data_IF_488604819932
#
_entry.id   IF_488604819932
#
_cell.length_a   1.000
_cell.length_b   1.000
_cell.length_c   1.000
_cell.angle_alpha   90.00
_cell.angle_beta   90.00
_cell.angle_gamma   90.00
#
_symmetry.space_group_name_H-M   'P 1'
#
loop_
_entity.id
_entity.type
_entity.pdbx_description
1 polymer ?
#
# COMPACT_ATOMS: atom_id res chain seq x y z
N UNK A 1 -3.81 -13.20 7.51
CA UNK A 1 -4.63 -13.20 7.87
C UNK A 1 -5.68 -14.61 8.21
N UNK A 2 -5.78 -14.64 9.27
CA UNK A 2 -7.21 -15.43 9.61
C UNK A 2 -8.30 -15.33 9.81
N UNK A 3 -9.64 -15.92 9.01
CA UNK A 3 -11.00 -15.66 9.14
C UNK A 3 -11.42 -16.99 9.79
N UNK A 4 -12.68 -16.36 10.76
CA UNK A 4 -13.54 -17.23 10.93
C UNK A 4 -14.62 -17.38 10.11
N UNK A 5 -15.15 -16.78 8.95
CA UNK A 5 -16.40 -16.84 8.17
C UNK A 5 -16.41 -16.07 6.36
N UNK A 6 -16.62 -16.70 5.96
CA UNK A 6 -16.85 -15.86 4.46
C UNK A 6 -18.41 -16.06 3.93
N UNK A 7 -18.65 -15.48 3.49
CA UNK A 7 -19.87 -15.33 2.45
C UNK A 7 -19.58 -15.16 0.88
N UNK A 8 -20.60 -16.61 0.20
CA UNK A 8 -20.09 -16.70 -1.10
C UNK A 8 -21.26 -15.83 -1.91
N UNK A 9 -20.94 -16.08 -3.40
CA UNK A 9 -22.11 -16.07 -4.03
C UNK A 9 -22.83 -16.56 -4.31
N UNK A 10 -24.64 -16.48 -4.68
CA UNK A 10 -25.45 -17.84 -4.64
C UNK A 10 -25.58 -18.45 -5.77
N UNK A 11 -25.55 -19.35 -5.84
CA UNK A 11 -24.97 -21.08 -6.84
C UNK A 11 -24.93 -20.16 -8.02
N UNK A 12 -25.77 -19.52 -8.69
CA UNK A 12 -25.80 -19.15 -10.11
C UNK A 12 -25.03 -18.15 -10.46
N UNK A 13 -24.33 -17.40 -9.78
CA UNK A 13 -23.28 -16.38 -9.58
C UNK A 13 -21.66 -17.10 -9.57
N UNK A 14 -21.75 -17.71 -8.80
CA UNK A 14 -20.80 -18.78 -8.48
C UNK A 14 -19.86 -19.58 -9.65
N UNK A 15 -21.38 -19.96 -10.39
CA UNK A 15 -20.74 -21.09 -11.39
C UNK A 15 -20.82 -20.18 -12.54
N UNK A 16 -20.95 -19.14 -12.69
CA UNK A 16 -20.47 -17.99 -14.31
C UNK A 16 -20.03 -17.31 -13.64
N UNK A 17 -19.04 -17.34 -12.83
CA UNK A 17 -17.94 -16.62 -12.41
C UNK A 17 -17.04 -17.41 -11.44
N UNK A 18 -16.14 -18.66 -12.20
CA UNK A 18 -15.56 -19.69 -11.34
C UNK A 18 -14.37 -18.94 -10.23
N UNK A 19 -13.61 -17.35 -10.89
CA UNK A 19 -12.80 -17.03 -10.19
C UNK A 19 -13.34 -16.02 -9.29
N UNK A 20 -12.86 -16.02 -8.25
CA UNK A 20 -13.01 -14.93 -7.13
C UNK A 20 -12.13 -15.07 -6.30
N UNK A 21 -12.57 -13.63 -5.07
CA UNK A 21 -11.85 -13.30 -4.36
C UNK A 21 -12.34 -12.42 -3.10
N UNK A 22 -12.08 -12.37 -2.37
CA UNK A 22 -13.00 -11.45 -1.32
C UNK A 22 -12.09 -9.96 -1.35
N UNK A 23 -13.09 -9.17 -0.73
CA UNK A 23 -12.74 -7.20 -1.44
C UNK A 23 -12.59 -6.57 0.14
N UNK A 24 -12.31 -7.59 1.32
CA UNK A 24 -12.76 -6.72 2.93
C UNK A 24 -11.19 -6.15 2.86
N UNK A 25 -11.16 -4.53 2.91
CA UNK A 25 -9.95 -3.71 3.61
C UNK A 25 -10.20 -4.11 5.09
N UNK A 26 -8.67 -4.27 5.33
CA UNK A 26 -8.46 -4.35 6.92
C UNK A 26 -7.99 -3.28 7.45
N UNK A 27 -8.62 -2.21 8.01
CA UNK A 27 -8.29 -0.62 8.80
C UNK A 27 -7.37 -0.53 9.57
N UNK A 28 -5.79 0.03 9.52
CA UNK A 28 -4.77 0.24 10.47
C UNK A 28 -5.53 0.34 11.80
N UNK A 29 -4.80 0.49 13.17
CA UNK A 29 -5.60 1.04 14.52
C UNK A 29 -6.66 2.43 14.41
N UNK A 30 -5.64 3.46 13.66
CA UNK A 30 -6.51 4.48 13.34
C UNK A 30 -7.48 4.61 12.92
N UNK A 31 -8.04 3.35 12.37
CA UNK A 31 -9.30 3.44 10.97
C UNK A 31 -8.85 3.68 9.14
N UNK A 32 -7.44 4.10 9.18
CA UNK A 32 -7.25 4.39 7.73
C UNK A 32 -6.63 3.19 7.38
N UNK A 33 -7.00 2.77 5.73
CA UNK A 33 -6.95 1.99 4.81
C UNK A 33 -5.66 2.07 4.04
N UNK A 34 -4.94 2.06 4.70
CA UNK A 34 -3.37 2.02 4.00
C UNK A 34 -2.70 0.67 2.95
N UNK A 35 -3.13 -0.48 3.54
CA UNK A 35 -2.46 -1.82 2.71
C UNK A 35 -4.19 -2.72 2.45
N UNK A 36 -3.94 -3.41 1.64
CA UNK A 36 -4.81 -4.39 1.62
C UNK A 36 -4.27 -6.01 1.37
N UNK A 37 -4.63 -6.97 2.60
CA UNK A 37 -4.63 -8.53 2.33
C UNK A 37 -4.81 -8.96 1.01
N UNK A 38 -3.80 -9.45 0.38
CA UNK A 38 -3.33 -10.36 -0.68
C UNK A 38 -4.03 -12.11 -0.57
N UNK A 39 -3.81 -12.54 0.38
CA UNK A 39 -4.30 -13.52 1.32
C UNK A 39 -4.85 -13.92 2.41
N UNK A 40 -6.10 -14.64 2.49
CA UNK A 40 -6.40 -15.03 3.50
C UNK A 40 -6.50 -16.44 4.29
N UNK A 41 -6.67 -17.01 5.38
CA UNK A 41 -6.92 -18.44 5.71
C UNK A 41 -8.01 -18.54 6.36
N UNK A 42 -8.74 -19.67 5.89
CA UNK A 42 -9.81 -20.37 6.24
C UNK A 42 -10.01 -21.56 6.73
N UNK A 43 -10.37 -22.03 7.23
CA UNK A 43 -10.39 -23.83 7.85
C UNK A 43 -9.33 -24.44 6.83
N UNK A 44 -8.00 -23.39 7.04
CA UNK A 44 -6.58 -24.49 6.34
C UNK A 44 -6.46 -24.10 4.90
N UNK A 45 -7.11 -23.64 4.05
CA UNK A 45 -7.54 -23.11 2.71
C UNK A 45 -7.17 -21.79 2.66
N UNK A 46 -5.87 -21.05 1.89
CA UNK A 46 -6.01 -20.06 1.40
C UNK A 46 -6.57 -19.54 0.22
N UNK A 47 -7.12 -18.18 0.72
CA UNK A 47 -8.38 -17.63 -0.73
C UNK A 47 -7.37 -16.33 -1.03
N UNK A 48 -7.73 -15.62 -2.29
CA UNK A 48 -7.05 -14.61 -2.67
C UNK A 48 -8.21 -13.36 -2.69
N UNK A 49 -7.28 -12.23 -2.37
CA UNK A 49 -7.94 -11.18 -2.44
C UNK A 49 -8.60 -10.68 -4.15
N UNK A 50 -9.66 -10.13 -4.27
CA UNK A 50 -10.10 -9.69 -5.56
C UNK A 50 -9.19 -9.12 -6.71
N UNK A 51 -8.07 -8.26 -5.73
CA UNK A 51 -7.19 -7.48 -6.70
C UNK A 51 -5.87 -8.18 -6.81
N UNK A 52 -5.49 -9.39 -6.10
CA UNK A 52 -4.45 -10.86 -6.58
C UNK A 52 -5.38 -11.47 -7.42
N UNK A 53 -6.57 -11.99 -7.25
CA UNK A 53 -7.11 -12.41 -8.34
C UNK A 53 -7.43 -11.96 -10.09
N UNK A 54 -7.77 -10.72 -9.79
CA UNK A 54 -8.10 -9.96 -11.28
C UNK A 54 -6.95 -9.71 -11.76
N UNK A 55 -5.83 -9.86 -10.96
CA UNK A 55 -4.21 -9.56 -11.72
C UNK A 55 -3.84 -11.01 -11.94
N UNK A 56 -3.78 -11.77 -10.96
CA UNK A 56 -3.54 -13.07 -11.75
C UNK A 56 -4.04 -13.47 -13.08
N UNK A 57 -5.42 -13.25 -13.12
CA UNK A 57 -6.21 -14.21 -14.18
C UNK A 57 -5.41 -12.65 -15.57
N UNK A 58 -5.46 -11.82 -15.32
CA UNK A 58 -4.80 -10.79 -16.56
C UNK A 58 -2.92 -11.30 -16.81
N UNK A 59 -2.78 -11.56 -15.65
CA UNK A 59 -1.30 -12.23 -15.96
C UNK A 59 -1.07 -13.90 -16.30
N UNK A 60 -1.77 -14.22 -16.83
CA UNK A 60 -1.83 -16.08 -17.36
C UNK A 60 -1.90 -16.75 -16.45
N UNK A 61 -2.34 -16.58 -14.77
CA UNK A 61 -2.69 -17.33 -13.71
C UNK A 61 -1.10 -17.47 -13.21
N UNK A 62 -0.10 -16.71 -13.04
CA UNK A 62 1.05 -17.23 -12.11
C UNK A 62 1.23 -17.87 -11.10
N UNK A 63 1.85 -18.61 -10.92
CA UNK A 63 1.52 -19.43 -9.62
C UNK A 63 2.50 -18.45 -8.12
N UNK A 64 1.75 -18.75 -7.31
CA UNK A 64 1.81 -17.90 -6.34
C UNK A 64 2.65 -18.19 -4.62
N UNK A 65 3.87 -18.05 -4.36
CA UNK A 65 4.92 -18.96 -3.83
C UNK A 65 5.04 -17.68 -2.57
N UNK A 66 5.83 -18.53 -1.36
CA UNK A 66 6.12 -17.56 -0.58
C UNK A 66 7.89 -17.46 -0.72
N UNK A 67 7.92 -16.01 -0.67
CA UNK A 67 9.01 -15.07 -0.28
C UNK A 67 9.49 -14.74 1.05
N UNK A 68 11.29 -15.32 0.70
CA UNK A 68 11.59 -14.94 1.92
C UNK A 68 13.24 -13.43 1.89
N UNK A 69 13.10 -13.15 2.86
CA UNK A 69 14.29 -12.27 2.66
C UNK A 69 15.85 -12.89 2.41
N UNK A 70 16.21 -12.83 1.15
CA UNK A 70 17.37 -12.67 0.97
C UNK A 70 19.24 -12.94 2.01
N UNK A 71 18.82 -11.83 2.74
CA UNK A 71 19.65 -12.36 4.07
C UNK A 71 19.17 -12.13 5.19
N UNK A 72 20.01 -13.23 5.79
CA UNK A 72 19.52 -13.61 7.22
C UNK A 72 20.47 -12.96 7.98
N UNK A 73 20.23 -11.89 8.18
CA UNK A 73 20.70 -10.90 9.62
C UNK A 73 21.03 -12.14 10.70
N UNK A 74 22.73 -11.86 11.42
CA UNK A 74 23.37 -13.00 12.07
C UNK A 74 22.07 -13.12 13.37
N UNK A 75 21.86 -14.41 13.48
CA UNK A 75 21.56 -14.66 14.65
C UNK A 75 20.21 -15.05 14.86
N UNK A 76 19.59 -14.84 13.65
CA UNK A 76 18.04 -15.15 14.25
C UNK A 76 17.39 -16.01 13.21
N UNK A 77 16.88 -16.96 13.25
CA UNK A 77 15.91 -17.41 12.16
C UNK A 77 14.39 -17.12 12.24
N UNK A 78 14.45 -16.09 11.38
CA UNK A 78 13.42 -15.90 11.07
C UNK A 78 12.53 -16.08 9.84
N UNK A 79 11.52 -16.92 10.32
CA UNK A 79 10.95 -17.59 8.80
C UNK A 79 9.40 -16.40 8.44
N UNK A 80 10.22 -15.19 8.56
CA UNK A 80 9.36 -14.53 8.26
C UNK A 80 8.99 -13.87 6.47
N UNK A 81 7.99 -14.72 6.40
CA UNK A 81 7.22 -13.76 4.89
C UNK A 81 7.84 -12.65 4.50
N UNK A 82 8.72 -12.08 3.50
CA UNK A 82 8.27 -10.86 3.42
C UNK A 82 8.09 -10.29 2.02
N UNK A 83 7.38 -11.24 1.32
CA UNK A 83 6.71 -11.40 -0.04
C UNK A 83 5.94 -12.11 -0.53
N UNK A 84 4.99 -11.95 -1.05
CA UNK A 84 4.50 -13.11 -2.24
C UNK A 84 5.47 -12.88 -3.44
N UNK A 85 5.69 -14.08 -4.30
CA UNK A 85 6.39 -14.42 -5.60
C UNK A 85 5.16 -14.62 -6.30
N UNK A 86 5.00 -13.63 -7.53
CA UNK A 86 4.40 -14.41 -8.80
C UNK A 86 5.46 -14.78 -9.73
N UNK A 87 5.10 -15.92 -10.44
CA UNK A 87 5.94 -17.26 -11.13
C UNK A 87 4.98 -17.26 -12.52
N UNK A 88 5.93 -17.02 -13.43
CA UNK A 88 5.13 -17.33 -14.74
C UNK A 88 6.09 -17.56 -16.04
N UNK A 89 6.74 -18.78 -16.43
CA UNK A 89 7.69 -18.90 -16.80
C UNK A 89 9.12 -18.22 -16.15
N UNK A 90 9.35 -17.48 -16.96
CA UNK A 90 10.85 -16.77 -16.21
C UNK A 90 10.63 -15.40 -15.94
N UNK A 91 9.23 -15.10 -16.18
CA UNK A 91 9.14 -13.89 -15.70
C UNK A 91 8.47 -14.02 -14.20
N UNK A 92 9.45 -13.30 -12.95
CA UNK A 92 9.10 -12.95 -11.42
C UNK A 92 8.44 -11.60 -11.12
N UNK A 93 7.65 -11.51 -10.80
CA UNK A 93 6.90 -10.29 -9.39
C UNK A 93 7.10 -10.54 -7.81
N UNK A 94 8.00 -9.82 -7.68
CA UNK A 94 7.77 -9.94 -6.15
C UNK A 94 7.05 -8.90 -5.72
N UNK A 95 5.88 -9.29 -4.83
CA UNK A 95 4.84 -8.21 -4.03
C UNK A 95 5.10 -8.29 -2.37
N UNK A 96 5.81 -7.43 -2.16
CA UNK A 96 6.26 -6.98 -0.97
C UNK A 96 4.90 -7.30 0.58
N UNK A 97 4.98 -7.79 1.25
CA UNK A 97 3.89 -7.88 2.46
C UNK A 97 4.34 -7.61 3.54
N UNK A 98 3.56 -7.65 4.68
CA UNK A 98 4.03 -7.40 6.01
C UNK A 98 3.14 -9.07 6.80
N UNK A 99 3.57 -8.94 8.04
CA UNK A 99 3.13 -10.24 8.63
C UNK A 99 1.69 -11.04 8.34
N UNK A 100 0.74 -9.81 7.99
CA UNK A 100 -0.60 -10.14 7.62
C UNK A 100 -1.06 -10.38 6.23
N UNK A 101 0.00 -10.74 5.79
CA UNK A 101 0.23 -10.74 4.30
C UNK A 101 -0.44 -9.70 3.04
N UNK A 102 -0.67 -8.61 3.73
CA UNK A 102 -1.16 -7.41 3.17
C UNK A 102 0.20 -6.29 2.46
N UNK A 103 0.02 -5.93 1.68
CA UNK A 103 0.61 -5.02 0.25
C UNK A 103 0.25 -3.43 0.41
N UNK A 104 0.37 -2.97 0.90
CA UNK A 104 0.85 -1.62 0.43
C UNK A 104 0.02 -0.53 -0.72
N UNK A 105 -1.03 -0.43 -0.77
CA UNK A 105 -1.69 0.19 -1.52
C UNK A 105 -1.02 1.65 -2.69
N UNK A 106 -0.84 1.32 -3.50
CA UNK A 106 -0.14 2.68 -3.83
C UNK A 106 -0.86 3.73 -4.37
N UNK A 107 -1.80 4.29 -3.64
CA UNK A 107 -2.61 5.03 -3.85
C UNK A 107 -1.90 6.53 -5.08
N UNK A 108 -2.84 6.62 -6.37
CA UNK A 108 -2.18 8.04 -7.40
C UNK A 108 -2.95 9.02 -6.96
N UNK A 109 -4.06 9.17 -5.78
CA UNK A 109 -4.58 10.70 -5.96
C UNK A 109 -5.62 10.32 -4.75
N UNK A 110 -6.70 11.32 -4.57
CA UNK A 110 -7.79 11.55 -3.74
C UNK A 110 -8.89 10.84 -3.88
N UNK A 111 -9.00 9.90 -5.20
CA UNK A 111 -9.89 9.45 -5.46
C UNK A 111 -10.94 9.76 -6.14
N UNK A 112 -12.28 8.60 -6.05
CA UNK A 112 -13.77 8.98 -6.88
C UNK A 112 -13.58 9.51 -8.33
N UNK A 113 -14.53 9.99 -9.02
CA UNK A 113 -15.15 9.89 -10.09
C UNK A 113 -14.16 11.78 -10.69
N UNK A 114 -13.86 12.57 -9.96
CA UNK A 114 -13.15 13.71 -9.62
C UNK A 114 -12.00 13.73 -9.40
N UNK A 115 -11.33 12.62 -9.07
CA UNK A 115 -9.76 12.84 -8.53
C UNK A 115 -8.91 12.05 -9.91
N UNK A 116 -9.14 11.93 -10.99
CA UNK A 116 -8.62 11.84 -12.52
C UNK A 116 -7.65 10.56 -12.34
N UNK A 117 -7.40 9.74 -11.06
CA UNK A 117 -6.84 8.50 -11.30
C UNK A 117 -6.75 7.78 -11.89
N UNK A 118 -8.49 7.31 -12.53
CA UNK A 118 -8.82 6.31 -12.86
C UNK A 118 -10.54 6.72 -13.63
N UNK A 119 -11.04 6.31 -14.43
CA UNK A 119 -11.92 6.89 -15.34
C UNK A 119 -13.06 5.81 -14.89
N UNK A 120 -14.36 7.06 -14.73
CA UNK A 120 -15.28 6.72 -14.01
C UNK A 120 -16.38 6.28 -15.24
N UNK A 121 -17.44 5.32 -15.19
CA UNK A 121 -18.60 5.05 -15.82
C UNK A 121 -20.17 5.09 -15.32
N UNK A 122 -21.08 6.00 -15.90
CA UNK A 122 -22.06 5.43 -14.83
C UNK A 122 -22.36 3.73 -15.35
N UNK A 123 -22.79 3.08 -14.44
CA UNK A 123 -23.34 1.72 -14.98
C UNK A 123 -24.88 1.82 -15.55
N UNK A 124 -25.40 2.91 -15.64
CA UNK A 124 -26.92 3.10 -16.28
C UNK A 124 -26.52 3.31 -18.03
N UNK A 125 -25.13 3.78 -17.94
CA UNK A 125 -24.55 4.34 -19.47
C UNK A 125 -24.48 3.33 -19.88
N UNK A 126 -23.48 2.50 -19.41
CA UNK A 126 -22.72 1.29 -19.90
C UNK A 126 -24.47 0.32 -20.37
N UNK A 127 -25.55 0.28 -19.32
CA UNK A 127 -26.43 -0.43 -19.51
C UNK A 127 -27.47 0.06 -20.75
N UNK A 128 -27.48 1.40 -21.17
CA UNK A 128 -28.16 1.82 -21.66
C UNK A 128 -27.44 2.09 -23.22
N UNK A 129 -26.39 1.15 -23.23
CA UNK A 129 -25.10 1.22 -24.70
C UNK A 129 -25.14 2.98 -24.81
N UNK A 130 -25.12 3.87 -24.00
CA UNK A 130 -24.57 4.73 -24.08
C UNK A 130 -22.55 4.70 -23.87
N UNK A 131 -22.00 4.27 -23.82
CA UNK A 131 -20.44 4.05 -23.64
C UNK A 131 -19.91 3.65 -25.01
N UNK A 132 -19.39 4.17 -25.43
CA UNK A 132 -17.93 3.59 -27.06
C UNK A 132 -17.57 2.21 -26.43
N UNK A 133 -17.90 1.10 -26.82
CA UNK A 133 -17.43 -0.30 -26.57
C UNK A 133 -15.66 -0.06 -26.51
N UNK A 134 -15.28 0.18 -27.19
CA UNK A 134 -13.95 0.09 -27.49
C UNK A 134 -13.35 0.94 -25.95
N UNK A 135 -14.14 2.17 -25.39
CA UNK A 135 -13.27 2.13 -23.97
C UNK A 135 -13.07 0.76 -23.40
N UNK A 136 -13.89 0.10 -22.91
CA UNK A 136 -13.93 -1.12 -21.85
C UNK A 136 -13.21 -2.33 -22.90
N UNK A 137 -12.71 -2.33 -24.19
CA UNK A 137 -11.96 -3.95 -24.62
C UNK A 137 -10.73 -3.63 -24.28
N UNK A 138 -10.46 -5.00 -23.91
CA UNK A 138 -9.11 -4.68 -22.85
C UNK A 138 -8.69 -4.24 -22.46
N UNK A 139 -9.66 -4.05 -21.08
CA UNK A 139 -9.14 -3.38 -19.84
C UNK A 139 -10.06 -4.33 -19.13
N UNK A 140 -9.27 -4.03 -18.00
CA UNK A 140 -9.81 -4.78 -15.81
C UNK A 140 -10.56 -3.36 -15.74
N UNK A 141 -11.97 -3.99 -15.19
CA UNK A 141 -13.00 -3.30 -15.21
C UNK A 141 -13.57 -3.90 -14.16
N UNK A 142 -13.69 -2.82 -12.84
CA UNK A 142 -14.63 -2.98 -11.66
C UNK A 142 -15.45 -2.31 -11.61
N UNK A 143 -16.41 -2.75 -11.06
CA UNK A 143 -18.20 -2.59 -10.94
C UNK A 143 -18.04 -2.09 -9.45
N UNK A 144 -18.11 -0.93 -9.03
CA UNK A 144 -18.62 -0.69 -7.25
C UNK A 144 -19.80 0.35 -7.30
N UNK A 145 -20.03 0.41 -6.41
CA UNK A 145 -21.32 1.15 -5.06
C UNK A 145 -20.48 2.89 -5.01
N UNK A 146 -20.54 3.76 -5.70
CA UNK A 146 -20.20 4.65 -5.02
C UNK A 146 -20.86 5.90 -4.55
N UNK A 147 -21.65 5.38 -4.47
CA UNK A 147 -23.21 6.57 -3.94
C UNK A 147 -22.91 6.68 -2.60
N UNK A 148 -23.22 7.75 -1.91
CA UNK A 148 -23.70 8.30 -0.75
C UNK A 148 -24.65 7.24 -0.53
N UNK A 149 -24.66 6.75 1.35
CA UNK A 149 -25.33 5.97 1.81
C UNK A 149 -24.69 4.08 1.57
N UNK A 150 -24.09 3.94 0.40
CA UNK A 150 -24.12 2.24 0.26
C UNK A 150 -22.72 1.99 1.12
N UNK A 151 -22.31 2.64 1.76
CA UNK A 151 -21.40 2.65 2.90
C UNK A 151 -19.73 1.84 2.63
N UNK A 152 -19.51 2.23 1.08
CA UNK A 152 -18.15 1.34 0.59
C UNK A 152 -17.40 2.53 0.39
N UNK A 153 -17.42 3.51 1.46
CA UNK A 153 -16.11 4.73 1.34
C UNK A 153 -15.07 4.12 2.81
N UNK A 154 -14.11 4.69 2.48
CA UNK A 154 -12.62 4.32 3.39
C UNK A 154 -12.24 5.30 3.65
N UNK A 155 -11.60 5.39 4.89
CA UNK A 155 -10.60 6.39 5.18
C UNK A 155 -9.23 5.99 4.67
N UNK A 156 -8.55 7.00 4.14
CA UNK A 156 -7.47 6.32 3.12
C UNK A 156 -6.20 7.35 4.16
N UNK A 157 -5.11 7.32 3.15
CA UNK A 157 -3.73 8.43 3.34
C UNK A 157 -4.23 9.97 2.68
N UNK A 158 -4.65 9.90 1.37
CA UNK A 158 -5.22 10.39 0.54
C UNK A 158 -6.37 11.32 0.44
N UNK A 159 -7.58 10.72 1.55
CA UNK A 159 -8.71 11.01 1.43
C UNK A 159 -9.51 10.77 2.71
N UNK A 160 -10.24 11.63 3.22
CA UNK A 160 -11.21 10.69 4.50
C UNK A 160 -12.42 9.74 4.05
N UNK A 161 -12.79 9.90 2.84
CA UNK A 161 -13.90 9.28 1.61
C UNK A 161 -13.25 8.54 0.65
N UNK A 162 -12.94 7.51 0.41
CA UNK A 162 -12.15 7.14 -0.34
C UNK A 162 -13.28 5.87 -1.11
N UNK A 163 -13.91 5.62 -2.42
CA UNK A 163 -14.16 4.57 -2.99
C UNK A 163 -13.62 3.26 -2.66
N UNK A 164 -14.21 2.63 -1.99
CA UNK A 164 -13.37 1.44 -1.59
C UNK A 164 -13.19 0.55 -2.82
N UNK A 165 -13.82 0.46 -3.74
CA UNK A 165 -13.96 -0.19 -5.21
C UNK A 165 -12.22 0.48 -5.73
N UNK A 166 -12.03 1.47 -5.61
CA UNK A 166 -11.02 2.10 -6.46
C UNK A 166 -9.45 1.92 -5.65
N UNK A 167 -9.41 1.25 -3.89
CA UNK A 167 -8.35 0.58 -3.55
C UNK A 167 -7.87 -0.60 -4.32
N UNK A 168 -9.00 -1.19 -4.48
CA UNK A 168 -8.53 -2.69 -5.18
C UNK A 168 -7.81 -2.20 -6.85
N UNK A 169 -8.69 -0.76 -7.74
CA UNK A 169 -7.65 -0.52 -8.45
C UNK A 169 -6.32 0.26 -8.90
N UNK A 170 -6.31 0.98 -7.78
CA UNK A 170 -4.67 1.35 -7.20
C UNK A 170 -3.93 -0.21 -6.63
N UNK A 171 -3.91 -0.97 -6.31
CA UNK A 171 -3.51 -1.97 -6.24
C UNK A 171 -3.29 -3.18 -7.61
N UNK A 172 -4.39 -3.08 -8.09
CA UNK A 172 -3.68 -4.04 -9.35
C UNK A 172 -3.40 -3.34 -10.59
N UNK A 173 -3.34 -1.97 -10.19
CA UNK A 173 -2.22 -0.84 -11.37
C UNK A 173 -1.15 -0.66 -10.61
N UNK A 174 -0.49 -0.73 -9.54
CA UNK A 174 0.72 -0.71 -8.46
C UNK A 174 0.72 -2.11 -9.21
N UNK A 175 0.18 -2.91 -8.82
CA UNK A 175 0.73 -4.72 -9.32
C UNK A 175 1.43 -4.72 -10.91
N UNK A 176 0.39 -4.17 -11.81
CA UNK A 176 0.51 -4.00 -13.71
C UNK A 176 2.15 -3.22 -13.98
N UNK A 177 1.95 -2.22 -12.92
CA UNK A 177 3.31 -1.24 -13.30
C UNK A 177 4.60 -1.63 -12.46
N UNK A 178 4.43 -2.60 -11.92
CA UNK A 178 6.09 -2.94 -10.75
C UNK A 178 5.95 -2.13 -9.89
N UNK A 179 4.58 -0.87 -9.52
CA UNK A 179 5.25 -0.17 -8.39
C UNK A 179 4.78 -0.42 -7.24
N UNK A 180 5.44 -1.19 -6.61
CA UNK A 180 5.12 -1.35 -5.21
C UNK A 180 5.91 -1.10 -4.21
N UNK A 181 5.04 -0.85 -2.98
CA UNK A 181 5.77 -0.39 -2.05
C UNK A 181 6.24 -1.24 -1.25
N UNK A 182 7.29 -0.94 0.14
CA UNK A 182 7.60 -2.52 0.89
C UNK A 182 8.03 -1.52 2.21
N UNK A 183 7.27 -2.10 3.07
CA UNK A 183 7.64 -1.24 4.77
C UNK A 183 8.66 -2.42 5.20
N UNK A 184 10.00 -2.23 5.18
CA UNK A 184 10.86 -3.52 5.43
C UNK A 184 10.69 -3.60 7.25
N UNK A 185 11.53 -4.65 7.67
CA UNK A 185 11.61 -5.30 8.73
C UNK A 185 12.25 -4.63 9.86
N UNK A 186 13.21 -3.63 8.89
CA UNK A 186 14.52 -2.91 9.83
C UNK A 186 13.87 -1.15 9.73
N UNK A 187 12.45 -0.47 9.31
CA UNK A 187 12.13 -0.20 9.13
C UNK A 187 11.83 1.21 11.16
N UNK A 188 11.68 0.37 11.89
CA UNK A 188 11.62 1.05 13.33
C UNK A 188 13.20 0.79 13.36
N UNK A 189 14.30 0.10 13.13
CA UNK A 189 15.99 0.40 13.50
C UNK A 189 16.40 1.51 12.45
N UNK A 190 16.25 2.08 10.97
CA UNK A 190 15.72 2.82 10.75
C UNK A 190 15.43 4.45 11.64
N UNK A 191 14.59 4.31 11.47
CA UNK A 191 13.93 5.49 12.24
C UNK A 191 14.53 5.82 13.99
N UNK A 192 14.91 4.91 14.53
CA UNK A 192 16.19 5.26 16.06
C UNK A 192 17.49 5.74 15.00
N UNK A 193 18.18 4.95 14.50
CA UNK A 193 19.35 5.38 13.97
C UNK A 193 18.97 6.91 13.33
N UNK A 194 18.12 7.06 12.50
CA UNK A 194 18.25 8.64 12.04
C UNK A 194 17.61 9.71 13.06
N UNK A 195 16.72 9.26 14.08
CA UNK A 195 16.42 10.25 15.52
C UNK A 195 17.97 10.70 16.14
N UNK A 196 18.74 9.03 16.81
CA UNK A 196 19.90 9.50 17.22
C UNK A 196 20.84 10.26 16.34
N UNK A 197 21.18 10.32 14.86
CA UNK A 197 22.03 11.08 14.21
C UNK A 197 21.61 12.70 14.16
N UNK A 198 20.44 12.58 13.96
CA UNK A 198 19.97 14.09 14.20
C UNK A 198 19.91 14.38 15.06
N UNK A 199 19.48 14.20 16.41
CA UNK A 199 19.14 14.30 17.82
C UNK A 199 20.68 14.60 17.77
N UNK A 200 21.62 14.24 17.49
CA UNK A 200 23.44 14.13 18.13
C UNK A 200 23.56 15.57 17.13
N UNK A 201 23.86 15.45 15.82
CA UNK A 201 23.63 16.78 14.92
C UNK A 201 23.64 18.07 15.95
N UNK A 202 21.89 18.34 16.38
CA UNK A 202 21.58 19.04 17.17
C UNK A 202 21.90 19.57 18.58
N UNK A 203 21.95 18.67 18.97
CA UNK A 203 22.70 18.54 20.49
C UNK A 203 24.09 19.13 20.54
N UNK A 204 24.62 18.89 19.72
CA UNK A 204 26.50 19.22 19.91
C UNK A 204 26.20 20.40 19.03
N UNK A 205 25.39 21.01 17.70
CA UNK A 205 25.43 22.14 16.91
C UNK A 205 24.57 23.25 17.46
N UNK A 206 23.18 22.83 18.11
CA UNK A 206 22.96 24.62 18.40
C UNK A 206 23.42 25.03 19.43
N UNK A 207 23.84 24.49 20.57
CA UNK A 207 25.04 24.96 21.61
C UNK A 207 26.01 26.40 21.29
N UNK A 208 26.24 26.02 19.87
CA UNK A 208 27.90 26.48 19.54
C UNK A 208 27.38 27.68 18.35
N UNK A 209 26.53 27.97 17.98
CA UNK A 209 25.51 28.53 16.71
C UNK A 209 24.72 29.86 17.38
N UNK A 210 24.95 30.94 16.65
CA UNK A 210 24.21 32.25 17.32
C UNK A 210 22.39 31.40 16.96
N UNK A 211 22.03 32.23 16.78
CA UNK A 211 20.77 31.94 16.79
C UNK A 211 19.53 31.63 15.04
N UNK A 212 20.77 32.39 14.30
CA UNK A 212 20.23 32.56 12.54
C UNK A 212 20.86 31.27 12.33
N UNK A 213 21.94 30.62 12.88
CA UNK A 213 22.49 30.19 12.41
C UNK A 213 22.05 27.98 13.11
N UNK A 214 21.52 28.50 13.96
CA UNK A 214 20.49 27.77 14.43
C UNK A 214 19.05 27.00 13.49
N UNK A 215 19.04 28.13 13.36
CA UNK A 215 17.64 28.07 12.55
C UNK A 215 17.98 27.45 11.50
N UNK A 216 18.77 27.73 10.36
CA UNK A 216 19.53 27.49 9.33
C UNK A 216 19.90 25.93 9.86
N UNK A 217 20.61 25.52 10.59
CA UNK A 217 20.70 24.01 10.85
C UNK A 217 19.90 23.18 10.83
N UNK A 218 18.64 23.55 11.89
CA UNK A 218 17.64 23.16 12.18
C UNK A 218 16.55 22.85 10.84
N UNK A 219 16.41 23.71 9.84
CA UNK A 219 15.98 23.72 8.54
C UNK A 219 16.79 22.75 7.56
N UNK A 220 18.05 22.77 7.61
CA UNK A 220 18.73 21.82 6.67
C UNK A 220 18.65 20.50 7.67
N UNK A 221 19.00 19.88 8.67
CA UNK A 221 18.41 18.66 9.19
C UNK A 221 17.39 18.03 8.67
N UNK A 222 16.13 18.71 8.75
CA UNK A 222 14.83 18.67 8.71
C UNK A 222 14.80 18.64 6.80
N UNK A 223 15.47 19.06 6.30
CA UNK A 223 15.01 18.85 4.73
C UNK A 223 16.09 17.64 4.56
N UNK A 224 17.38 17.31 4.91
CA UNK A 224 17.95 16.00 4.51
C UNK A 224 17.15 14.82 4.94
N UNK A 225 16.22 15.24 6.25
CA UNK A 225 15.64 13.98 6.42
C UNK A 225 14.21 13.73 6.09
N UNK A 226 13.72 14.90 5.12
CA UNK A 226 12.44 14.50 4.09
C UNK A 226 13.64 13.90 2.51
N UNK A 227 14.09 14.62 2.59
CA UNK A 227 14.82 14.67 1.02
C UNK A 227 15.31 12.70 0.74
N UNK A 228 15.84 12.40 2.00
CA UNK A 228 16.48 11.05 2.00
C UNK A 228 15.29 10.16 1.83
N UNK A 229 14.34 10.41 3.04
CA UNK A 229 12.94 9.46 3.07
C UNK A 229 12.24 9.53 1.50
N UNK A 230 12.28 10.88 0.89
CA UNK A 230 11.67 10.93 -0.21
C UNK A 230 12.63 10.27 -1.74
N UNK A 231 13.64 10.57 -1.29
CA UNK A 231 14.48 9.89 -2.10
C UNK A 231 14.64 8.00 -2.07
N UNK A 232 14.43 7.61 -0.81
CA UNK A 232 13.97 6.21 -0.88
C UNK A 232 12.75 5.97 -1.09
N UNK A 233 11.71 6.84 -1.22
CA UNK A 233 10.36 6.10 -1.38
C UNK A 233 9.96 6.31 -3.16
N UNK A 234 10.94 7.57 -3.55
CA UNK A 234 11.06 7.14 -4.93
C UNK A 234 11.55 6.39 -6.21
N UNK A 235 12.98 6.31 -5.59
CA UNK A 235 13.75 5.44 -5.76
C UNK A 235 14.41 3.95 -5.56
N UNK A 236 13.54 3.89 -4.61
CA UNK A 236 13.58 2.36 -3.95
C UNK A 236 12.39 1.55 -3.64
N UNK A 237 11.02 2.35 -3.33
CA UNK A 237 9.66 1.76 -3.35
C UNK A 237 9.96 1.64 -1.63
N UNK A 238 10.74 1.95 -1.03
CA UNK A 238 10.42 2.10 0.33
C UNK A 238 9.90 2.66 1.59
N UNK A 239 8.86 2.43 2.39
CA UNK A 239 7.97 3.42 3.28
C UNK A 239 8.81 3.22 4.35
N UNK A 240 9.77 4.18 4.60
CA UNK A 240 10.45 4.66 6.43
C UNK A 240 10.05 5.35 6.67
N UNK A 241 9.73 5.06 8.38
CA UNK A 241 8.83 6.63 9.31
C UNK A 241 9.93 7.33 9.12
N UNK A 242 9.18 8.80 9.25
CA UNK A 242 10.58 10.22 9.61
C UNK A 242 9.57 10.87 10.54
N UNK A 243 8.23 10.81 11.15
CA UNK A 243 7.29 11.45 11.69
C UNK A 243 8.01 11.72 13.27
N UNK A 244 8.46 10.50 14.05
CA UNK A 244 9.03 11.14 15.41
C UNK A 244 10.20 11.99 15.43
N UNK A 245 11.38 11.33 14.29
CA UNK A 245 11.84 12.29 14.15
C UNK A 245 12.20 13.86 13.70
N UNK A 246 11.01 14.27 12.68
CA UNK A 246 10.60 15.62 12.42
C UNK A 246 10.21 16.32 13.86
N UNK A 247 9.45 15.37 14.62
CA UNK A 247 8.89 16.20 15.88
C UNK A 247 10.24 16.68 17.10
N UNK A 248 11.09 15.52 16.86
CA UNK A 248 12.35 15.33 17.69
C UNK A 248 12.56 16.68 17.26
N UNK A 249 13.28 16.97 16.00
CA UNK A 249 14.21 18.07 14.95
C UNK A 249 13.14 19.74 15.76
N UNK A 250 11.93 19.43 15.59
CA UNK A 250 11.05 20.51 16.00
C UNK A 250 11.35 21.36 17.07
N UNK A 251 10.98 19.84 18.16
CA UNK A 251 11.18 20.16 20.12
C UNK A 251 12.65 20.40 19.98
N UNK A 252 13.71 19.99 19.68
CA UNK A 252 15.28 20.42 19.89
C UNK A 252 15.61 21.97 19.49
N UNK A 253 15.15 22.33 18.21
CA UNK A 253 14.89 23.39 18.09
C UNK A 253 14.03 25.06 18.78
N UNK A 254 13.02 24.29 19.55
CA UNK A 254 11.90 25.01 20.74
C UNK A 254 12.31 25.40 21.48
N UNK A 255 13.20 24.24 22.39
CA UNK A 255 13.64 23.97 23.70
C UNK A 255 14.89 24.69 23.24
N UNK A 256 15.74 25.02 22.55
CA UNK A 256 17.30 25.93 22.53
C UNK A 256 16.93 27.62 22.35
#
# INVERSE_FOLDING_TARGET
TQWTGHGANIAVLAQAAPVAGFFNAVPGGDGVVRSLPLLAEFEGAYYESLALAMFRQWAERPSVEPGFPAERVVGRDYPSLDSLVLRHGARTLKIPVDDRLAALVPFRGPGGAQGGSFRYLSATDVLANRVDPDILKGRLVLVGTTAPGLLDLRATPVSEAYPGVETHANLIAGLMDGRLVARPDYAAGYEVVVMVVSGLVLAFGLPLLSATRAVVLSVLVLGAVIGLNTWLYLGHGLALPMATTLVMVALAFALN
#
